data_IF_564792535327
#
_entry.id   IF_564792535327
#
_cell.length_a   1.000
_cell.length_b   1.000
_cell.length_c   1.000
_cell.angle_alpha   90.00
_cell.angle_beta   90.00
_cell.angle_gamma   90.00
#
_symmetry.space_group_name_H-M   'P 1'
#
loop_
_entity.id
_entity.type
_entity.pdbx_description
1 polymer ?
#
# COMPACT_ATOMS: atom_id res chain seq x y z
N UNK A 1 18.78 24.22 92.83
CA UNK A 1 18.72 23.38 91.02
C UNK A 1 20.04 23.31 90.37
N UNK A 2 20.48 22.03 89.93
CA UNK A 2 21.54 21.75 89.39
C UNK A 2 21.13 20.61 87.86
N UNK A 3 21.73 21.94 87.39
CA UNK A 3 21.61 21.37 85.54
C UNK A 3 23.13 21.09 84.95
N UNK A 4 23.13 19.39 84.11
CA UNK A 4 24.24 19.02 83.56
C UNK A 4 24.23 19.87 82.37
N UNK A 5 23.41 20.41 81.39
CA UNK A 5 23.52 20.95 80.31
C UNK A 5 23.82 22.17 79.89
N UNK A 6 23.77 23.26 80.98
CA UNK A 6 23.89 24.42 81.05
C UNK A 6 24.66 24.89 82.01
N UNK A 7 25.67 24.46 82.17
CA UNK A 7 26.42 25.05 83.48
C UNK A 7 26.79 26.59 84.01
N UNK A 8 26.30 27.80 83.11
CA UNK A 8 26.49 28.61 83.29
C UNK A 8 25.27 29.32 83.20
N UNK A 9 23.61 29.19 82.45
CA UNK A 9 22.80 30.00 81.77
C UNK A 9 21.65 29.77 82.53
N UNK A 10 21.44 28.56 83.65
CA UNK A 10 20.40 28.49 83.76
C UNK A 10 20.01 28.96 85.43
N UNK A 11 20.93 29.39 86.00
CA UNK A 11 21.22 29.82 87.32
C UNK A 11 20.56 31.13 87.44
N UNK A 12 20.29 31.94 86.26
CA UNK A 12 20.47 33.65 86.71
C UNK A 12 19.02 34.31 86.73
N UNK A 13 17.93 33.28 86.05
CA UNK A 13 16.73 34.00 86.03
C UNK A 13 15.58 32.93 86.76
N UNK A 14 14.73 33.60 87.20
CA UNK A 14 13.60 33.02 88.52
C UNK A 14 12.65 31.92 87.52
N UNK A 15 13.27 30.61 87.00
CA UNK A 15 12.68 29.37 86.91
C UNK A 15 11.52 29.25 87.20
N UNK A 16 11.64 29.67 88.89
CA UNK A 16 10.60 28.99 89.86
C UNK A 16 9.46 29.86 89.54
N UNK A 17 9.93 31.23 88.98
CA UNK A 17 8.81 32.16 88.82
C UNK A 17 7.73 31.97 87.83
N UNK A 18 8.13 31.11 86.37
CA UNK A 18 7.39 30.53 85.47
C UNK A 18 6.44 29.90 85.97
N UNK A 19 5.20 30.05 85.81
CA UNK A 19 3.80 29.18 85.80
C UNK A 19 3.79 27.70 85.49
N UNK A 20 4.89 27.78 84.78
CA UNK A 20 4.81 26.63 83.88
C UNK A 20 6.11 25.19 84.83
N UNK A 21 6.71 25.75 85.40
CA UNK A 21 7.91 24.99 86.52
C UNK A 21 7.01 24.82 87.60
N UNK A 22 6.52 25.97 88.62
CA UNK A 22 5.40 25.64 89.34
C UNK A 22 4.62 24.49 89.57
N UNK A 23 3.91 24.56 88.18
CA UNK A 23 2.93 23.60 88.21
C UNK A 23 3.68 22.21 88.19
N UNK A 24 5.04 21.77 87.47
CA UNK A 24 5.94 20.96 87.15
C UNK A 24 5.65 20.29 89.00
N UNK A 25 6.24 21.56 90.03
CA UNK A 25 6.67 21.34 91.34
C UNK A 25 5.86 20.70 92.12
N UNK A 26 4.46 21.28 91.39
CA UNK A 26 3.47 20.79 93.01
C UNK A 26 2.49 19.53 92.19
N UNK A 27 3.04 18.54 90.74
CA UNK A 27 2.48 17.33 90.16
C UNK A 27 3.27 16.37 91.15
N UNK A 28 2.24 15.56 91.94
CA UNK A 28 2.88 14.20 92.61
C UNK A 28 2.91 13.44 91.70
N UNK A 29 2.55 13.07 90.35
CA UNK A 29 2.53 11.96 89.18
C UNK A 29 3.94 12.44 88.55
N UNK A 30 4.55 11.00 88.63
CA UNK A 30 5.49 11.14 87.03
C UNK A 30 4.71 11.51 85.81
N UNK A 31 4.82 12.72 85.18
CA UNK A 31 4.30 13.50 84.33
C UNK A 31 5.19 14.13 83.15
N UNK A 32 4.85 13.40 81.81
CA UNK A 32 5.64 13.98 80.90
C UNK A 32 4.85 15.27 80.41
N UNK A 33 5.36 16.35 80.32
CA UNK A 33 4.53 17.56 79.77
C UNK A 33 5.54 17.80 78.68
N UNK A 34 4.98 18.55 78.02
CA UNK A 34 5.92 19.88 77.22
C UNK A 34 5.87 21.07 77.04
N UNK A 35 7.00 22.01 77.60
CA UNK A 35 7.12 23.14 78.01
C UNK A 35 7.80 24.01 76.72
N UNK A 36 7.07 25.30 76.58
CA UNK A 36 8.04 25.99 75.50
C UNK A 36 9.22 26.76 76.62
N UNK A 37 10.64 26.56 76.14
CA UNK A 37 11.55 27.30 76.72
C UNK A 37 11.55 28.40 76.69
N UNK A 38 11.20 29.44 78.01
CA UNK A 38 11.29 30.77 78.25
C UNK A 38 12.49 31.45 77.56
N UNK A 39 13.69 30.79 77.70
CA UNK A 39 14.47 32.23 76.77
C UNK A 39 14.95 31.39 75.65
N UNK A 40 14.81 30.32 75.22
CA UNK A 40 15.23 30.12 73.68
C UNK A 40 13.89 29.89 72.83
N UNK A 41 12.61 30.21 73.08
CA UNK A 41 11.29 29.92 72.56
C UNK A 41 11.17 28.56 71.89
N UNK A 42 11.76 27.47 71.83
CA UNK A 42 11.40 26.50 71.17
C UNK A 42 10.93 25.75 72.38
N UNK A 43 10.36 24.53 71.57
CA UNK A 43 9.41 23.59 72.50
C UNK A 43 9.96 21.89 73.22
N UNK A 44 10.34 21.97 74.26
CA UNK A 44 10.73 21.03 75.52
C UNK A 44 9.90 19.92 75.71
N UNK A 45 10.42 18.65 75.24
CA UNK A 45 9.99 17.59 76.11
C UNK A 45 10.43 17.90 77.89
N UNK A 46 9.55 17.66 78.69
CA UNK A 46 10.08 17.36 80.05
C UNK A 46 10.08 16.81 80.92
N UNK A 47 10.72 15.83 81.04
CA UNK A 47 10.19 14.20 82.55
C UNK A 47 10.44 15.32 84.12
N UNK A 48 10.01 15.17 84.19
CA UNK A 48 10.00 15.06 86.21
C UNK A 48 10.06 13.99 87.18
N UNK A 49 10.75 13.82 88.01
CA UNK A 49 10.82 12.60 88.82
C UNK A 49 11.14 13.41 90.38
N UNK A 50 10.15 12.92 91.09
CA UNK A 50 10.93 13.66 92.54
C UNK A 50 11.45 12.49 93.22
N UNK A 51 12.06 12.31 94.22
CA UNK A 51 13.00 11.97 94.79
C UNK A 51 12.17 10.59 96.15
N UNK A 52 11.95 9.67 96.39
CA UNK A 52 10.85 8.78 96.54
C UNK A 52 12.24 8.49 98.43
N UNK A 53 11.99 8.86 99.33
CA UNK A 53 12.31 8.19 100.24
C UNK A 53 12.61 6.65 100.55
N UNK A 54 13.59 5.59 100.90
CA UNK A 54 14.02 4.26 101.45
C UNK A 54 13.93 3.55 102.38
N UNK A 55 13.03 2.89 103.02
CA UNK A 55 13.38 2.53 104.47
C UNK A 55 13.14 3.77 105.51
N UNK A 56 14.04 3.76 106.00
CA UNK A 56 14.18 4.47 107.07
C UNK A 56 14.79 6.28 106.52
N UNK A 57 15.44 6.28 105.37
CA UNK A 57 14.94 7.47 104.64
C UNK A 57 14.57 8.04 104.22
N UNK A 58 13.77 9.19 104.63
CA UNK A 58 12.45 10.03 104.27
C UNK A 58 12.51 10.72 103.18
N UNK A 59 13.66 10.50 102.12
CA UNK A 59 13.95 10.90 101.04
C UNK A 59 14.59 12.97 101.36
N UNK A 60 14.95 13.27 100.34
CA UNK A 60 15.74 14.98 100.96
C UNK A 60 14.83 15.73 99.62
N UNK A 61 13.64 14.99 99.36
CA UNK A 61 12.78 16.34 98.79
C UNK A 61 13.37 16.93 97.75
N UNK A 62 14.55 15.89 96.37
CA UNK A 62 14.75 16.68 95.10
C UNK A 62 14.16 16.02 94.00
N UNK A 63 13.86 17.10 93.07
CA UNK A 63 12.83 16.49 92.33
C UNK A 63 14.23 16.52 90.64
N UNK A 64 14.11 16.00 90.53
CA UNK A 64 14.68 16.15 89.19
C UNK A 64 14.10 15.96 87.39
N UNK A 65 14.70 17.33 86.69
CA UNK A 65 13.97 17.67 85.95
C UNK A 65 15.10 17.45 84.70
N UNK A 66 14.14 16.40 83.84
CA UNK A 66 15.06 16.34 82.41
C UNK A 66 13.67 17.03 81.20
N UNK A 67 15.12 17.97 80.25
CA UNK A 67 14.51 18.46 79.68
C UNK A 67 15.61 17.63 78.37
N UNK A 68 14.38 17.56 77.13
CA UNK A 68 15.00 17.59 75.68
C UNK A 68 14.29 18.15 74.65
N UNK A 69 14.89 19.16 73.79
CA UNK A 69 14.40 19.68 72.71
C UNK A 69 13.64 18.66 71.94
N UNK A 70 12.44 19.35 71.60
CA UNK A 70 11.62 18.72 70.58
C UNK A 70 12.34 18.18 69.38
N UNK A 71 13.16 19.10 68.47
CA UNK A 71 13.80 18.99 67.38
C UNK A 71 14.94 17.85 67.22
N UNK A 72 15.49 17.35 68.70
CA UNK A 72 16.23 16.50 68.85
C UNK A 72 15.55 15.20 69.42
N UNK A 73 14.41 15.09 69.88
CA UNK A 73 13.51 14.31 70.31
C UNK A 73 12.96 13.22 68.65
N UNK A 74 12.81 14.11 68.01
CA UNK A 74 11.64 13.90 66.68
C UNK A 74 13.18 14.09 65.75
N UNK A 75 13.75 14.55 65.59
CA UNK A 75 14.84 14.22 64.64
C UNK A 75 15.37 12.93 63.80
N UNK A 76 15.12 12.03 64.20
CA UNK A 76 15.10 10.73 63.69
C UNK A 76 13.68 10.28 62.38
N UNK A 77 12.78 10.80 63.55
CA UNK A 77 11.70 10.84 62.74
C UNK A 77 11.47 11.84 61.73
N UNK A 78 11.56 13.12 61.73
CA UNK A 78 12.27 13.72 60.59
C UNK A 78 12.97 13.77 59.20
N UNK A 79 13.83 13.22 60.04
CA UNK A 79 14.71 12.39 58.77
C UNK A 79 13.97 11.00 57.94
N UNK A 80 13.82 10.31 58.43
CA UNK A 80 13.00 9.58 58.08
C UNK A 80 11.70 9.72 57.40
N UNK A 81 11.03 10.30 57.61
CA UNK A 81 9.53 11.43 57.22
C UNK A 81 10.29 11.88 55.39
N UNK A 82 11.47 12.77 55.54
CA UNK A 82 12.08 13.09 54.39
C UNK A 82 12.92 12.30 53.73
N UNK A 83 13.16 10.95 54.17
CA UNK A 83 13.33 9.68 53.26
C UNK A 83 12.52 9.09 52.55
N UNK A 84 11.30 8.90 52.87
CA UNK A 84 10.24 8.42 52.86
C UNK A 84 9.52 9.28 51.44
N UNK A 85 9.36 10.43 51.94
CA UNK A 85 9.14 11.71 51.22
C UNK A 85 9.81 11.45 49.65
N UNK A 86 11.08 11.10 49.68
CA UNK A 86 12.09 11.27 48.32
C UNK A 86 12.13 9.93 47.54
N UNK A 87 11.53 8.89 48.31
CA UNK A 87 12.18 7.92 47.52
C UNK A 87 10.16 7.80 46.91
N UNK A 88 9.23 8.32 47.70
CA UNK A 88 7.90 8.62 47.16
C UNK A 88 8.41 9.13 45.40
N UNK A 89 8.70 10.53 45.59
CA UNK A 89 8.87 11.50 44.79
C UNK A 89 9.72 10.44 43.62
N UNK A 90 10.55 9.92 43.81
CA UNK A 90 11.62 9.21 43.34
C UNK A 90 11.08 7.59 42.34
N UNK A 91 9.92 6.92 43.23
CA UNK A 91 9.09 6.10 42.62
C UNK A 91 8.15 6.58 41.67
N UNK A 92 7.50 7.83 41.55
CA UNK A 92 6.32 8.62 40.75
C UNK A 92 7.14 9.30 39.40
N UNK A 93 8.20 9.36 39.52
CA UNK A 93 9.20 9.95 38.62
C UNK A 93 9.78 8.54 37.52
N UNK A 94 10.31 7.36 38.73
CA UNK A 94 10.05 6.17 37.91
C UNK A 94 9.09 5.70 36.85
N UNK A 95 7.94 5.68 37.50
CA UNK A 95 6.79 5.44 36.83
C UNK A 95 6.07 6.04 35.76
N UNK A 96 6.73 7.24 35.76
CA UNK A 96 6.25 8.54 34.96
C UNK A 96 7.15 8.47 33.38
N UNK A 97 8.39 7.86 34.02
CA UNK A 97 9.56 7.83 32.97
C UNK A 97 9.35 6.73 31.94
N UNK A 98 8.69 5.40 32.69
CA UNK A 98 8.97 4.17 32.20
C UNK A 98 7.29 4.09 31.23
N UNK A 99 6.35 4.75 31.90
CA UNK A 99 4.93 5.10 30.81
C UNK A 99 5.49 5.82 29.72
N UNK A 100 6.00 6.88 30.04
CA UNK A 100 6.58 7.63 28.50
C UNK A 100 7.38 6.16 27.76
N UNK A 101 8.32 5.82 28.33
CA UNK A 101 8.73 4.80 27.12
C UNK A 101 8.02 3.49 26.54
N UNK A 102 7.42 3.08 27.52
CA UNK A 102 6.31 2.65 27.26
C UNK A 102 5.22 2.66 26.31
N UNK A 103 4.65 3.82 26.13
CA UNK A 103 4.02 4.40 25.03
C UNK A 103 4.35 5.08 24.04
N UNK A 104 5.95 4.84 24.20
CA UNK A 104 6.57 5.46 22.69
C UNK A 104 7.38 4.04 22.14
N UNK A 105 7.30 3.68 22.76
CA UNK A 105 8.39 2.24 22.01
C UNK A 105 7.73 0.93 22.18
N UNK A 106 5.83 0.97 22.56
CA UNK A 106 4.89 -0.11 22.22
C UNK A 106 3.74 0.40 21.74
N UNK A 107 3.04 1.34 22.39
CA UNK A 107 1.29 1.97 22.22
C UNK A 107 1.73 2.44 21.04
N UNK A 108 2.45 3.68 20.67
CA UNK A 108 2.63 4.12 19.60
C UNK A 108 3.17 3.56 18.15
N UNK A 109 3.80 2.38 17.83
CA UNK A 109 3.93 1.77 16.86
C UNK A 109 2.85 0.76 16.61
N UNK A 110 2.29 0.06 17.49
CA UNK A 110 1.04 -0.88 17.92
C UNK A 110 -0.06 0.29 16.94
N UNK A 111 -0.75 1.53 17.37
CA UNK A 111 -1.86 2.43 16.63
C UNK A 111 -1.05 2.52 15.75
N UNK A 112 -0.03 2.95 14.97
CA UNK A 112 0.67 3.17 13.87
C UNK A 112 -0.05 2.39 12.72
N UNK A 113 0.40 1.03 13.15
CA UNK A 113 0.41 -0.50 12.84
C UNK A 113 -1.16 -0.52 12.21
N UNK A 114 -1.97 -0.67 13.37
CA UNK A 114 -3.62 -0.51 12.90
C UNK A 114 -3.92 0.59 12.15
N UNK A 115 -3.78 1.69 12.13
CA UNK A 115 -3.85 2.99 11.12
C UNK A 115 -3.75 2.30 9.78
N UNK A 116 -2.36 2.06 9.78
CA UNK A 116 -1.77 1.51 8.50
C UNK A 116 -2.56 0.76 8.21
N UNK A 117 -2.84 -0.64 8.58
CA UNK A 117 -3.97 -1.60 8.49
C UNK A 117 -5.13 -1.12 7.79
N UNK A 118 -5.85 0.01 8.48
CA UNK A 118 -7.17 0.61 7.86
C UNK A 118 -7.00 1.05 6.84
N UNK A 119 -5.65 2.15 6.47
CA UNK A 119 -5.92 2.57 5.18
C UNK A 119 -5.49 1.68 3.91
N UNK A 120 -4.70 0.59 4.21
CA UNK A 120 -5.07 -0.73 3.60
C UNK A 120 -5.93 -1.09 2.66
N UNK A 121 -6.35 -1.29 3.51
CA UNK A 121 -8.14 -2.13 3.44
C UNK A 121 -9.07 -1.00 2.98
N UNK A 122 -8.72 0.21 2.59
CA UNK A 122 -9.67 1.04 1.59
C UNK A 122 -8.67 0.78 0.45
N UNK A 123 -7.94 0.49 0.27
CA UNK A 123 -7.16 0.30 -0.93
C UNK A 123 -5.32 0.67 -1.33
N UNK A 124 -5.56 2.17 -0.22
CA UNK A 124 -4.43 2.77 -0.24
C UNK A 124 -3.30 2.04 -0.06
N UNK A 125 -2.52 1.30 -1.35
CA UNK A 125 -1.30 0.46 -0.64
C UNK A 125 0.50 1.00 -0.49
N UNK A 126 0.31 2.24 -0.98
CA UNK A 126 1.56 3.37 -0.92
C UNK A 126 1.87 3.59 0.55
N UNK A 127 1.16 3.30 1.91
CA UNK A 127 1.53 3.69 2.92
C UNK A 127 2.73 2.38 2.98
N UNK A 128 3.70 3.20 3.89
CA UNK A 128 4.82 1.91 4.50
C UNK A 128 5.06 2.76 5.84
N UNK A 129 5.39 1.22 6.68
CA UNK A 129 5.45 1.61 8.33
C UNK A 129 7.39 1.71 8.33
N UNK A 130 8.28 2.53 8.77
CA UNK A 130 8.96 2.73 9.21
C UNK A 130 9.66 1.82 10.27
N UNK A 131 10.15 0.58 10.21
CA UNK A 131 10.71 -0.14 11.25
C UNK A 131 12.10 0.81 11.64
N UNK A 132 12.09 1.08 13.25
CA UNK A 132 13.15 1.81 13.73
C UNK A 132 13.57 0.85 14.81
N UNK A 133 12.94 -0.39 14.83
CA UNK A 133 13.00 -1.33 15.97
C UNK A 133 13.50 -2.42 15.77
N UNK A 134 14.23 -3.38 16.28
CA UNK A 134 14.47 -4.34 16.01
C UNK A 134 14.18 -5.86 17.50
N UNK A 135 13.25 -5.19 17.69
CA UNK A 135 12.05 -6.24 18.43
C UNK A 135 11.07 -6.74 17.92
N UNK A 136 10.50 -7.47 18.21
CA UNK A 136 9.32 -8.31 17.65
C UNK A 136 8.39 -7.32 16.87
N UNK A 137 7.74 -5.83 17.47
CA UNK A 137 7.27 -5.09 16.82
C UNK A 137 8.08 -4.74 15.64
N UNK A 138 9.19 -4.20 15.11
CA UNK A 138 10.20 -4.39 14.08
C UNK A 138 10.06 -5.31 13.38
N UNK A 139 9.68 -6.45 14.14
CA UNK A 139 9.68 -7.48 12.70
C UNK A 139 8.19 -7.86 12.55
N UNK A 140 6.98 -7.44 13.03
CA UNK A 140 6.10 -7.27 12.84
C UNK A 140 5.65 -6.35 11.28
N UNK A 141 6.68 -4.98 12.01
CA UNK A 141 6.70 -4.15 10.45
C UNK A 141 6.95 -4.09 9.56
N UNK A 142 7.90 -5.29 9.48
CA UNK A 142 8.81 -5.53 8.22
C UNK A 142 7.73 -6.67 7.36
N UNK A 143 6.85 -7.64 8.42
CA UNK A 143 6.19 -8.67 7.58
C UNK A 143 4.64 -7.82 7.15
N UNK A 144 4.00 -6.78 7.99
CA UNK A 144 3.31 -6.16 7.33
C UNK A 144 3.90 -5.04 5.78
N UNK A 145 4.79 -4.82 5.84
CA UNK A 145 5.14 -4.29 4.51
C UNK A 145 5.53 -5.23 3.47
N UNK A 146 5.80 -6.34 3.51
CA UNK A 146 6.34 -7.78 2.92
C UNK A 146 4.75 -7.72 2.63
N UNK A 147 3.30 -7.78 3.00
CA UNK A 147 2.10 -8.27 2.85
C UNK A 147 1.63 -6.92 1.95
N UNK A 148 1.74 -5.90 2.16
CA UNK A 148 1.48 -4.62 1.20
C UNK A 148 2.13 -4.64 0.01
N UNK A 149 3.37 -4.77 -0.14
CA UNK A 149 4.12 -5.10 -0.88
C UNK A 149 3.51 -6.21 -2.29
N UNK A 150 2.88 -7.35 -1.66
CA UNK A 150 2.26 -8.42 -2.39
C UNK A 150 0.71 -8.29 -3.13
N UNK A 151 0.10 -7.60 -2.04
CA UNK A 151 -0.93 -6.92 -2.34
C UNK A 151 -1.19 -6.34 -3.49
N UNK A 152 0.25 -5.22 -3.56
CA UNK A 152 0.39 -4.17 -4.58
C UNK A 152 0.64 -4.73 -6.04
N UNK A 153 1.50 -5.75 -5.64
CA UNK A 153 2.08 -6.84 -6.90
C UNK A 153 0.80 -7.71 -7.35
N UNK A 154 -0.38 -7.92 -6.88
CA UNK A 154 -1.32 -9.05 -7.27
C UNK A 154 -2.32 -7.88 -7.74
N UNK A 155 -2.87 -6.92 -7.41
CA UNK A 155 -3.31 -5.90 -7.82
C UNK A 155 -3.05 -5.36 -9.41
N UNK A 156 -2.03 -5.10 -9.47
CA UNK A 156 -0.80 -4.84 -10.57
C UNK A 156 -1.11 -5.92 -11.89
N UNK A 157 -1.41 -6.84 -11.52
CA UNK A 157 -1.10 -8.12 -12.33
C UNK A 157 -2.70 -8.86 -12.46
N UNK A 158 -3.52 -8.36 -11.64
CA UNK A 158 -5.01 -8.53 -12.15
C UNK A 158 -5.36 -7.21 -13.59
N UNK A 159 -5.04 -6.37 -13.36
CA UNK A 159 -4.98 -5.40 -14.14
C UNK A 159 -4.30 -5.65 -15.42
N UNK A 160 -3.01 -6.02 -15.66
CA UNK A 160 -2.50 -6.08 -16.44
C UNK A 160 -3.12 -7.60 -17.14
N UNK A 161 -3.93 -8.53 -16.46
CA UNK A 161 -4.61 -9.91 -16.80
C UNK A 161 -5.85 -9.25 -17.36
N UNK A 162 -6.57 -8.27 -16.59
CA UNK A 162 -7.94 -7.72 -17.29
C UNK A 162 -7.60 -6.90 -18.67
N UNK A 163 -6.26 -6.16 -19.16
CA UNK A 163 -6.13 -5.73 -20.05
C UNK A 163 -5.54 -6.63 -21.18
N UNK A 164 -4.91 -7.80 -20.71
CA UNK A 164 -4.56 -8.86 -21.61
C UNK A 164 -5.86 -9.62 -22.40
N UNK A 165 -6.96 -10.28 -20.93
CA UNK A 165 -7.91 -10.34 -21.46
C UNK A 165 -8.84 -9.67 -22.38
N UNK A 166 -9.03 -8.33 -22.33
CA UNK A 166 -9.72 -7.48 -23.23
C UNK A 166 -9.58 -7.49 -24.67
N UNK A 167 -7.95 -7.12 -24.41
CA UNK A 167 -6.78 -7.38 -26.14
C UNK A 167 -6.55 -8.66 -26.65
N UNK A 168 -7.16 -9.87 -25.89
CA UNK A 168 -7.39 -11.42 -26.67
C UNK A 168 -9.09 -11.48 -27.26
N UNK A 169 -9.76 -10.38 -26.40
CA UNK A 169 -11.41 -10.60 -26.79
C UNK A 169 -11.38 -9.76 -28.05
N UNK A 170 -10.49 -8.85 -28.22
CA UNK A 170 -10.57 -7.75 -29.70
C UNK A 170 -10.07 -8.78 -30.79
N UNK A 171 -8.91 -9.32 -30.30
CA UNK A 171 -8.09 -10.39 -31.69
C UNK A 171 -8.96 -11.17 -32.35
N UNK A 172 -9.79 -11.91 -31.25
CA UNK A 172 -10.77 -12.76 -31.39
C UNK A 172 -11.80 -12.67 -32.63
N UNK A 173 -12.28 -11.26 -32.14
CA UNK A 173 -13.41 -10.64 -33.07
C UNK A 173 -12.64 -10.38 -34.35
N UNK A 174 -11.00 -9.85 -34.39
CA UNK A 174 -10.82 -9.27 -35.78
C UNK A 174 -10.66 -10.72 -36.18
N UNK A 175 -9.91 -11.85 -35.24
CA UNK A 175 -9.99 -13.27 -36.98
C UNK A 175 -10.85 -13.40 -37.01
N UNK A 176 -12.56 -13.36 -36.03
CA UNK A 176 -13.99 -13.85 -36.79
C UNK A 176 -14.40 -13.01 -37.95
N UNK A 177 -14.38 -11.94 -37.84
CA UNK A 177 -14.50 -10.94 -39.10
C UNK A 177 -13.37 -11.58 -40.44
N UNK A 178 -12.40 -11.39 -40.00
CA UNK A 178 -11.06 -11.70 -41.37
C UNK A 178 -11.64 -13.04 -41.95
N UNK A 179 -11.91 -13.89 -41.07
CA UNK A 179 -12.46 -15.67 -41.48
C UNK A 179 -13.85 -15.45 -42.37
N UNK A 180 -14.68 -14.90 -41.96
CA UNK A 180 -15.96 -14.32 -42.74
C UNK A 180 -15.86 -13.63 -44.10
N UNK A 181 -14.83 -12.41 -43.83
CA UNK A 181 -14.36 -11.93 -45.04
C UNK A 181 -13.67 -13.02 -46.25
N UNK A 182 -12.57 -13.66 -45.48
CA UNK A 182 -12.20 -14.70 -46.47
C UNK A 182 -12.69 -15.71 -47.13
N UNK A 183 -14.02 -16.02 -46.24
CA UNK A 183 -15.56 -17.34 -46.81
C UNK A 183 -16.00 -16.38 -47.64
N UNK A 184 -16.04 -15.09 -48.14
CA UNK A 184 -16.84 -14.46 -49.00
C UNK A 184 -16.23 -14.42 -50.35
N UNK A 185 -15.08 -13.97 -49.89
CA UNK A 185 -13.75 -13.96 -50.89
C UNK A 185 -13.86 -15.09 -52.01
N UNK A 186 -13.42 -16.22 -50.32
CA UNK A 186 -13.75 -18.02 -51.67
C UNK A 186 -14.67 -18.12 -52.02
N UNK A 187 -15.77 -17.71 -51.93
CA UNK A 187 -17.07 -17.70 -52.32
C UNK A 187 -17.20 -16.68 -54.19
N UNK A 188 -16.89 -15.58 -53.67
CA UNK A 188 -16.31 -14.73 -55.05
C UNK A 188 -15.65 -15.30 -55.97
N UNK A 189 -14.61 -15.98 -55.91
CA UNK A 189 -13.16 -16.36 -56.24
C UNK A 189 -13.87 -17.78 -57.22
N UNK A 190 -14.95 -18.69 -56.26
CA UNK A 190 -15.86 -19.68 -57.01
C UNK A 190 -16.70 -19.30 -57.97
N UNK A 191 -16.99 -18.64 -58.01
CA UNK A 191 -18.70 -17.79 -58.57
C UNK A 191 -17.75 -17.34 -60.12
N UNK A 192 -16.73 -16.97 -59.95
CA UNK A 192 -15.81 -15.98 -60.57
C UNK A 192 -15.18 -17.05 -61.60
N UNK A 193 -15.08 -18.38 -61.26
CA UNK A 193 -13.92 -19.68 -62.04
C UNK A 193 -14.94 -20.07 -62.90
N UNK A 194 -16.32 -20.21 -61.81
CA UNK A 194 -17.35 -21.01 -62.81
C UNK A 194 -17.94 -20.35 -63.83
N UNK A 195 -17.84 -19.02 -63.88
CA UNK A 195 -18.00 -18.01 -64.86
C UNK A 195 -17.44 -17.88 -66.24
N UNK A 196 -16.08 -17.74 -65.54
CA UNK A 196 -14.90 -18.07 -66.69
C UNK A 196 -14.69 -19.42 -67.71
N UNK A 197 -14.94 -20.37 -66.69
CA UNK A 197 -15.23 -21.54 -67.18
C UNK A 197 -16.04 -21.69 -68.30
N UNK A 198 -17.54 -20.86 -68.23
CA UNK A 198 -18.91 -20.86 -69.22
C UNK A 198 -18.13 -20.32 -70.35
N UNK A 199 -17.34 -19.20 -69.72
CA UNK A 199 -17.29 -18.29 -71.13
C UNK A 199 -16.21 -19.22 -71.94
N UNK A 200 -15.48 -19.39 -70.90
CA UNK A 200 -13.83 -20.13 -72.22
C UNK A 200 -14.90 -21.37 -73.09
N UNK A 201 -15.94 -22.32 -72.64
CA UNK A 201 -16.70 -23.27 -73.07
C UNK A 201 -17.62 -22.45 -74.37
N UNK A 202 -18.41 -21.22 -74.10
CA UNK A 202 -18.82 -20.22 -75.17
C UNK A 202 -17.67 -19.82 -76.43
N UNK A 203 -16.66 -19.29 -75.86
CA UNK A 203 -15.82 -18.89 -76.53
C UNK A 203 -15.30 -20.19 -77.57
N UNK A 204 -14.78 -21.06 -77.14
CA UNK A 204 -14.25 -22.12 -78.21
C UNK A 204 -15.44 -23.05 -78.79
N UNK A 205 -16.67 -22.55 -78.62
CA UNK A 205 -17.42 -22.88 -79.59
C UNK A 205 -17.61 -22.14 -80.53
N UNK A 206 -17.71 -20.95 -80.35
CA UNK A 206 -17.47 -19.75 -81.60
C UNK A 206 -16.66 -19.55 -81.98
N UNK A 207 -15.08 -20.07 -81.27
CA UNK A 207 -13.88 -20.48 -82.67
C UNK A 207 -14.48 -21.36 -83.26
N UNK A 208 -14.82 -22.91 -82.56
CA UNK A 208 -14.79 -23.71 -83.93
C UNK A 208 -15.86 -23.47 -84.84
N UNK A 209 -16.97 -22.58 -84.37
CA UNK A 209 -17.79 -22.08 -85.47
C UNK A 209 -17.80 -21.50 -86.96
N UNK A 210 -16.24 -20.43 -86.37
CA UNK A 210 -15.82 -19.54 -87.20
C UNK A 210 -14.71 -19.87 -88.33
N UNK A 211 -14.20 -20.95 -87.03
CA UNK A 211 -12.89 -22.21 -88.40
C UNK A 211 -13.87 -22.83 -88.94
N UNK A 212 -14.68 -23.19 -88.97
CA UNK A 212 -15.96 -24.09 -89.54
C UNK A 212 -16.59 -23.56 -90.75
N UNK A 213 -16.99 -22.32 -90.18
CA UNK A 213 -17.05 -21.35 -91.36
C UNK A 213 -16.37 -20.80 -92.16
N UNK A 214 -15.35 -20.39 -92.02
CA UNK A 214 -14.15 -20.20 -92.61
C UNK A 214 -13.41 -21.10 -93.63
N UNK A 215 -13.47 -22.88 -93.32
CA UNK A 215 -13.28 -23.63 -94.42
C UNK A 215 -14.57 -24.24 -95.35
N UNK A 216 -15.49 -23.79 -94.99
CA UNK A 216 -16.93 -23.69 -95.91
C UNK A 216 -16.66 -22.40 -96.71
N UNK A 217 -15.98 -21.19 -96.76
CA UNK A 217 -15.76 -20.22 -97.12
C UNK A 217 -14.43 -20.21 -97.94
N UNK A 218 -13.67 -20.91 -97.73
CA UNK A 218 -12.78 -21.46 -98.13
C UNK A 218 -12.81 -22.85 -99.60
N UNK A 219 -13.55 -23.47 -99.21
CA UNK A 219 -14.59 -24.16 -100.37
C UNK A 219 -15.23 -23.81 -101.38
N UNK A 220 -16.31 -22.75 -100.84
CA UNK A 220 -16.98 -21.78 -101.66
C UNK A 220 -16.31 -21.34 -102.36
N UNK A 221 -15.31 -20.59 -102.19
CA UNK A 221 -14.05 -19.47 -102.79
C UNK A 221 -13.43 -20.81 -104.04
N UNK A 222 -12.65 -21.79 -103.62
CA UNK A 222 -12.42 -22.87 -104.57
C UNK A 222 -13.76 -22.95 -105.80
N UNK A 223 -14.67 -23.36 -105.06
CA UNK A 223 -15.71 -23.94 -106.20
C UNK A 223 -15.83 -22.70 -107.39
N UNK A 224 -15.60 -21.38 -106.78
CA UNK A 224 -16.04 -19.98 -107.20
C UNK A 224 -14.92 -19.64 -108.48
N UNK A 225 -13.93 -20.36 -108.14
CA UNK A 225 -12.81 -20.25 -108.69
C UNK A 225 -12.46 -21.47 -110.12
N UNK A 226 -12.78 -22.77 -109.47
CA UNK A 226 -12.96 -23.47 -110.75
C UNK A 226 -13.93 -23.56 -111.30
N UNK A 227 -15.79 -22.61 -111.23
CA UNK A 227 -16.83 -22.12 -112.07
C UNK A 227 -15.98 -21.01 -112.94
N UNK A 228 -15.26 -20.04 -112.31
CA UNK A 228 -14.81 -19.00 -113.23
C UNK A 228 -13.82 -19.32 -114.15
N UNK A 229 -12.89 -20.25 -114.28
CA UNK A 229 -12.30 -21.12 -115.01
C UNK A 229 -13.08 -21.94 -116.05
N UNK A 230 -13.82 -22.42 -115.61
CA UNK A 230 -14.95 -23.46 -116.55
C UNK A 230 -15.60 -22.20 -117.85
N UNK A 231 -16.13 -20.98 -117.04
CA UNK A 231 -16.41 -20.15 -117.58
C UNK A 231 -15.81 -19.42 -118.73
N UNK A 232 -14.40 -18.55 -117.82
CA UNK A 232 -13.60 -18.22 -119.07
C UNK A 232 -12.92 -19.20 -120.19
N UNK A 233 -12.64 -20.20 -120.16
CA UNK A 233 -12.47 -21.84 -120.81
C UNK A 233 -13.85 -21.59 -122.25
N UNK A 234 -15.02 -21.56 -121.12
CA UNK A 234 -15.96 -22.23 -121.97
C UNK A 234 -16.30 -20.32 -123.04
N UNK A 235 -15.99 -19.51 -122.33
CA UNK A 235 -15.81 -17.80 -123.27
C UNK A 235 -15.15 -17.59 -124.32
N UNK A 236 -13.58 -18.93 -123.55
CA UNK A 236 -12.49 -18.85 -124.61
C UNK A 236 -12.81 -19.75 -125.88
N UNK A 237 -13.86 -20.90 -125.87
CA UNK A 237 -13.98 -21.34 -126.98
C UNK A 237 -14.64 -21.12 -127.79
N UNK A 238 -16.14 -20.31 -127.41
CA UNK A 238 -16.91 -19.72 -128.04
C UNK A 238 -16.54 -18.31 -128.43
N UNK A 239 -15.47 -17.44 -128.21
CA UNK A 239 -15.04 -16.56 -128.61
C UNK A 239 -13.78 -17.36 -129.98
N UNK A 240 -13.30 -18.14 -130.19
CA UNK A 240 -12.43 -18.95 -131.01
C UNK A 240 -13.39 -19.40 -132.11
N UNK A 241 -14.78 -20.20 -131.75
CA UNK A 241 -15.32 -20.77 -132.28
C UNK A 241 -16.58 -19.80 -133.37
N UNK A 242 -16.93 -18.21 -132.73
CA UNK A 242 -17.15 -17.45 -133.19
C UNK A 242 -16.37 -16.51 -134.02
N UNK A 243 -15.16 -16.69 -133.89
CA UNK A 243 -13.74 -15.93 -135.05
C UNK A 243 -13.99 -16.81 -135.90
N UNK A 244 -14.39 -17.80 -136.23
CA UNK A 244 -14.51 -18.81 -137.60
C UNK A 244 -15.09 -18.23 -138.36
N UNK A 245 -16.56 -18.19 -138.01
CA UNK A 245 -17.32 -17.21 -139.14
C UNK A 245 -16.80 -15.80 -139.20
N UNK A 246 -16.49 -14.79 -138.78
CA UNK A 246 -16.09 -13.43 -138.73
C UNK A 246 -14.62 -13.21 -139.50
N UNK A 247 -14.00 -14.65 -139.40
CA UNK A 247 -12.56 -14.47 -140.75
C UNK A 247 -12.92 -14.69 -141.98
N UNK A 248 -14.01 -15.59 -141.90
CA UNK A 248 -14.45 -16.25 -143.44
C UNK A 248 -15.13 -14.74 -144.18
N UNK A 249 -16.19 -14.17 -142.95
CA UNK A 249 -17.14 -12.76 -143.86
C UNK A 249 -15.72 -11.79 -143.72
N UNK A 250 -14.40 -11.67 -143.38
CA UNK A 250 -12.98 -10.99 -143.43
C UNK A 250 -12.32 -11.41 -144.61
N UNK A 251 -12.21 -12.03 -145.11
CA UNK A 251 -11.85 -12.72 -146.38
C UNK A 251 -12.62 -12.68 -147.28
N UNK A 252 -13.90 -12.48 -147.39
CA UNK A 252 -14.60 -11.87 -149.01
C UNK A 252 -15.09 -10.46 -148.78
N UNK A 253 -14.17 -9.61 -147.94
CA UNK A 253 -14.33 -8.21 -147.77
C UNK A 253 -12.88 -7.43 -148.18
N UNK A 254 -12.24 -8.31 -148.70
CA UNK A 254 -10.42 -7.75 -149.11
C UNK A 254 -9.76 -8.83 -150.16
N UNK A 255 -9.44 -8.50 -151.38
CA UNK A 255 -8.70 -8.98 -152.58
C UNK A 255 -8.18 -9.99 -152.62
#
# INVERSE_FOLDING_TARGET
LYSNYNRKGILKDNLLDHKEFKAILITEDEAITTIRDPLEGDTDFCVHVHEYGHLDFPGSGWTMIVRVPVEVAFAPIIQLRNAMAAISIAIVVIAIAASLIFSRTISRPITKLRDAAAEIGKGRLDTRIESSSEDEIGQLAVSFNAMVGDLSKTTTSMEKLNVANQQLQASQQQLKASNQQLQVSQQQLRATNQQLKSEITERKRAEQKTKALNEKLEAAVGELNVANRELADFAHATAHDLKAPLRAIGSLAGM
#
